data_IF_062497148794
#
_entry.id   IF_062497148794
#
_cell.length_a   1.000
_cell.length_b   1.000
_cell.length_c   1.000
_cell.angle_alpha   90.00
_cell.angle_beta   90.00
_cell.angle_gamma   90.00
#
_symmetry.space_group_name_H-M   'P 1'
#
loop_
_entity.id
_entity.type
_entity.pdbx_description
1 polymer ?
#
# COMPACT_ATOMS: atom_id res chain seq x y z
N UNK A 1 -12.18 9.33 -21.94
CA UNK A 1 -11.38 8.66 -21.01
C UNK A 1 -11.79 7.78 -20.33
N UNK A 2 -11.26 6.25 -19.86
CA UNK A 2 -11.83 5.06 -19.03
C UNK A 2 -11.47 5.65 -17.85
N UNK A 3 -12.34 5.50 -16.72
CA UNK A 3 -11.92 5.78 -15.51
C UNK A 3 -10.48 4.72 -15.08
N UNK A 4 -10.14 5.25 -13.84
CA UNK A 4 -9.33 3.95 -13.37
C UNK A 4 -10.34 2.21 -13.04
N UNK A 5 -9.47 1.36 -13.23
CA UNK A 5 -9.89 -0.35 -13.08
C UNK A 5 -9.94 -0.24 -11.17
N UNK A 6 -10.87 -0.61 -10.93
CA UNK A 6 -10.90 -0.79 -9.22
C UNK A 6 -11.42 -2.54 -9.22
N UNK A 7 -10.21 -2.78 -8.07
CA UNK A 7 -9.69 -4.03 -7.70
C UNK A 7 -10.19 -4.31 -6.24
N UNK A 8 -11.61 -4.82 -5.78
CA UNK A 8 -11.80 -5.49 -4.64
C UNK A 8 -11.01 -6.48 -4.47
N UNK A 9 -9.96 -6.73 -2.58
CA UNK A 9 -10.29 -8.10 -2.22
C UNK A 9 -10.91 -8.44 -1.45
N UNK A 10 -12.13 -8.62 -1.82
CA UNK A 10 -12.67 -9.45 0.01
C UNK A 10 -12.65 -10.64 0.18
N UNK A 11 -13.08 -11.00 1.70
CA UNK A 11 -13.33 -12.15 2.04
C UNK A 11 -13.93 -11.75 3.94
N UNK A 12 -14.79 -12.47 4.12
CA UNK A 12 -15.54 -11.66 5.71
C UNK A 12 -14.56 -12.93 6.47
N UNK A 13 -13.76 -14.67 6.29
CA UNK A 13 -13.01 -14.88 7.06
C UNK A 13 -11.42 -14.55 7.19
N UNK A 14 -10.99 -14.11 8.10
CA UNK A 14 -9.34 -13.83 8.62
C UNK A 14 -8.61 -14.54 8.49
N UNK A 15 -7.23 -14.18 7.85
CA UNK A 15 -6.67 -15.01 7.51
C UNK A 15 -6.27 -15.97 6.07
N UNK A 16 -7.66 -15.29 5.29
CA UNK A 16 -7.33 -15.69 3.88
C UNK A 16 -6.40 -15.15 2.89
N UNK A 17 -5.25 -14.60 3.53
CA UNK A 17 -4.47 -13.63 2.37
C UNK A 17 -5.22 -12.70 1.73
N UNK A 18 -6.48 -11.84 2.37
CA UNK A 18 -6.64 -11.12 1.64
C UNK A 18 -5.65 -9.56 1.41
N UNK A 19 -4.59 -9.17 2.17
CA UNK A 19 -4.04 -8.38 2.60
C UNK A 19 -2.34 -8.84 1.27
N UNK A 20 -2.11 -9.95 1.25
CA UNK A 20 -1.36 -10.28 0.64
C UNK A 20 -1.60 -10.62 -0.90
N UNK A 21 -2.94 -10.93 -1.17
CA UNK A 21 -2.92 -11.34 -2.76
C UNK A 21 -3.18 -9.18 -3.00
N UNK A 22 -3.85 -8.27 -2.15
CA UNK A 22 -4.19 -6.90 -2.55
C UNK A 22 -2.74 -6.71 -2.93
N UNK A 23 -1.66 -6.76 -2.36
CA UNK A 23 0.04 -6.06 -2.32
C UNK A 23 0.35 -6.66 -3.34
N UNK A 24 0.27 -7.81 -3.74
CA UNK A 24 1.16 -8.50 -4.56
C UNK A 24 0.37 -8.55 -5.96
N UNK A 25 -0.74 -8.04 -6.24
CA UNK A 25 -1.39 -7.91 -7.47
C UNK A 25 -1.23 -6.10 -7.55
N UNK A 26 -0.77 -5.47 -6.69
CA UNK A 26 -0.54 -4.11 -6.95
C UNK A 26 0.96 -3.97 -7.19
N UNK A 27 1.88 -4.80 -6.83
CA UNK A 27 3.17 -4.68 -7.16
C UNK A 27 3.65 -4.95 -8.48
N UNK A 28 2.75 -6.90 -8.35
CA UNK A 28 2.70 -7.20 -10.01
C UNK A 28 2.49 -6.28 -11.17
N UNK A 29 1.60 -5.54 -11.08
CA UNK A 29 1.01 -4.49 -12.07
C UNK A 29 1.44 -2.74 -12.22
N UNK A 30 2.33 -2.35 -10.84
CA UNK A 30 3.27 -1.43 -10.59
C UNK A 30 4.56 -2.18 -11.48
N UNK A 31 4.61 -2.92 -11.97
CA UNK A 31 6.26 -3.60 -12.53
C UNK A 31 5.85 -3.59 -13.74
N UNK A 32 4.61 -4.56 -14.02
CA UNK A 32 4.30 -4.99 -15.24
C UNK A 32 5.02 -6.08 -15.28
N UNK A 33 4.75 -7.45 -16.95
CA UNK A 33 5.35 -8.08 -17.43
C UNK A 33 5.23 -7.92 -18.93
N UNK A 34 6.27 -7.98 -19.44
CA UNK A 34 6.29 -7.80 -21.03
C UNK A 34 6.31 -9.10 -21.61
N UNK A 35 6.84 -10.19 -21.23
CA UNK A 35 6.45 -11.86 -21.67
C UNK A 35 4.86 -11.61 -21.85
N UNK A 36 4.57 -11.52 -20.62
CA UNK A 36 2.81 -11.75 -20.97
C UNK A 36 1.81 -10.67 -21.24
N UNK A 37 2.47 -9.91 -21.63
CA UNK A 37 2.27 -8.66 -22.58
C UNK A 37 1.35 -7.28 -21.55
N UNK A 38 1.63 -7.78 -19.96
CA UNK A 38 1.25 -6.90 -19.19
C UNK A 38 1.65 -5.45 -19.07
N UNK A 39 1.47 -4.35 -19.16
CA UNK A 39 2.32 -2.96 -19.40
C UNK A 39 2.51 -2.54 -18.10
N UNK A 40 3.38 -2.14 -17.62
CA UNK A 40 2.60 -1.33 -16.05
C UNK A 40 2.11 0.09 -15.81
N UNK A 41 1.48 -0.28 -14.75
CA UNK A 41 0.59 0.77 -14.23
C UNK A 41 0.64 1.61 -13.37
N UNK A 42 0.38 2.92 -13.21
CA UNK A 42 -0.07 3.62 -12.04
C UNK A 42 -0.93 2.63 -11.18
N UNK A 43 -0.63 2.59 -9.84
CA UNK A 43 -1.22 1.84 -8.66
C UNK A 43 -1.50 2.71 -7.62
N UNK A 44 -2.63 2.59 -7.06
CA UNK A 44 -3.10 2.97 -5.69
C UNK A 44 -3.67 1.77 -4.94
N UNK A 45 -2.76 1.62 -4.05
CA UNK A 45 -3.78 0.85 -2.65
C UNK A 45 -4.35 1.68 -2.00
N UNK A 46 -5.43 1.22 -1.36
CA UNK A 46 -6.40 1.31 0.02
C UNK A 46 -6.48 0.05 0.92
N UNK A 47 -5.76 0.41 2.08
CA UNK A 47 -5.97 -0.25 2.99
C UNK A 47 -7.43 -0.01 3.96
N UNK A 48 -8.25 -0.83 3.65
CA UNK A 48 -9.64 -0.25 4.44
C UNK A 48 -9.87 -1.87 5.79
N UNK A 49 -8.24 -2.57 6.12
CA UNK A 49 -8.84 -3.15 7.23
C UNK A 49 -7.89 -2.27 8.31
N UNK A 50 -8.93 -1.85 9.88
CA UNK A 50 -7.78 -0.87 10.46
C UNK A 50 -6.93 -1.75 11.17
N UNK A 51 -6.45 -3.19 11.35
CA UNK A 51 -5.40 -3.49 11.24
C UNK A 51 -4.09 -2.79 10.68
N UNK A 52 -4.33 -2.25 9.77
CA UNK A 52 -3.29 -1.30 8.84
C UNK A 52 -1.83 -2.44 8.91
N UNK A 53 -2.45 -3.62 8.00
CA UNK A 53 -1.62 -4.52 7.40
C UNK A 53 -0.95 -4.18 6.10
N UNK A 54 -1.10 -3.53 5.68
CA UNK A 54 -0.37 -2.94 3.89
C UNK A 54 0.59 -2.49 4.79
N UNK A 55 0.16 -1.50 5.47
CA UNK A 55 1.53 -0.14 6.11
C UNK A 55 2.60 -1.27 6.34
N UNK A 56 2.45 -2.26 7.05
CA UNK A 56 3.52 -2.98 7.41
C UNK A 56 4.22 -3.90 6.54
N UNK A 57 3.53 -4.33 5.65
CA UNK A 57 3.78 -4.95 4.22
C UNK A 57 4.63 -4.31 3.57
N UNK A 58 4.84 -3.00 3.31
CA UNK A 58 5.84 -1.93 3.41
C UNK A 58 6.89 -1.16 4.48
N UNK A 59 6.81 -2.11 5.16
CA UNK A 59 8.18 -1.93 6.05
C UNK A 59 7.45 -0.71 6.70
N UNK A 60 6.82 0.41 6.60
CA UNK A 60 6.32 1.30 7.63
C UNK A 60 5.65 1.07 8.86
N UNK A 61 5.92 1.73 9.99
CA UNK A 61 5.77 1.53 11.07
C UNK A 61 4.46 2.88 11.05
N UNK A 62 3.27 1.76 11.61
CA UNK A 62 1.88 2.46 11.96
C UNK A 62 2.03 3.69 12.88
N UNK A 63 2.49 3.74 13.96
CA UNK A 63 2.81 4.85 14.71
C UNK A 63 3.18 5.88 13.84
N UNK A 64 3.69 5.94 12.79
CA UNK A 64 4.44 7.17 12.06
C UNK A 64 3.24 7.63 11.19
N UNK A 65 2.49 6.61 10.99
CA UNK A 65 0.92 7.47 10.07
C UNK A 65 0.36 8.44 10.22
N UNK A 66 0.38 9.25 9.47
CA UNK A 66 -0.66 10.47 10.14
C UNK A 66 -1.87 10.06 9.96
N UNK A 67 -3.02 10.98 9.41
CA UNK A 67 -4.66 10.55 8.82
C UNK A 67 -4.35 9.24 8.24
N UNK A 68 -5.47 8.41 8.19
CA UNK A 68 -5.73 7.30 7.68
C UNK A 68 -7.33 7.23 7.11
N UNK A 69 -7.54 6.40 6.15
CA UNK A 69 -8.93 5.70 5.66
C UNK A 69 -9.60 6.13 7.17
N UNK A 70 -9.25 5.50 8.14
CA UNK A 70 -10.11 5.75 9.61
C UNK A 70 -10.28 7.08 9.86
N UNK A 71 -9.77 8.31 9.80
CA UNK A 71 -10.03 9.54 9.93
C UNK A 71 -10.67 10.24 8.95
N UNK A 72 -10.55 10.01 7.15
CA UNK A 72 -11.66 9.85 6.64
C UNK A 72 -12.82 9.41 6.68
N UNK A 73 -12.89 8.31 6.92
CA UNK A 73 -14.46 7.80 7.34
C UNK A 73 -14.91 8.35 8.34
N UNK A 74 -13.99 8.74 9.64
CA UNK A 74 -15.27 9.03 10.93
C UNK A 74 -15.77 10.64 10.56
N UNK A 75 -15.64 11.27 9.16
CA UNK A 75 -16.11 12.49 9.01
C UNK A 75 -17.82 12.24 8.16
N UNK A 76 -17.86 11.39 7.57
CA UNK A 76 -18.75 11.09 6.89
C UNK A 76 -18.08 11.65 5.31
N UNK A 77 -19.20 11.57 4.57
CA UNK A 77 -19.12 12.24 2.82
C UNK A 77 -18.88 13.29 3.04
N UNK A 78 -18.88 14.33 3.80
CA UNK A 78 -19.13 15.95 3.82
C UNK A 78 -18.53 16.76 5.35
N UNK A 79 -18.18 16.27 6.04
CA UNK A 79 -17.29 16.50 7.19
C UNK A 79 -16.65 16.18 7.86
N UNK A 80 -15.31 15.15 6.73
CA UNK A 80 -14.03 14.94 7.44
C UNK A 80 -12.87 16.26 7.57
N UNK A 81 -12.26 16.42 8.58
CA UNK A 81 -11.50 17.64 8.26
C UNK A 81 -10.10 17.06 7.92
N UNK A 82 -10.19 16.39 7.28
CA UNK A 82 -8.89 15.47 6.75
C UNK A 82 -9.21 15.51 4.90
N UNK A 83 -8.51 16.20 4.17
CA UNK A 83 -8.32 15.79 2.71
C UNK A 83 -7.56 14.30 2.59
N UNK A 84 -7.92 13.45 1.27
CA UNK A 84 -7.17 12.89 1.17
C UNK A 84 -6.08 12.99 0.52
N UNK A 85 -5.05 14.30 0.45
CA UNK A 85 -3.93 14.03 0.23
C UNK A 85 -2.89 13.79 1.51
N UNK A 86 -3.83 14.12 2.32
CA UNK A 86 -3.56 13.88 4.21
C UNK A 86 -2.99 12.54 4.32
N UNK A 87 -4.12 11.95 3.75
CA UNK A 87 -3.63 9.94 3.99
C UNK A 87 -2.86 9.36 3.16
N UNK A 88 -2.07 10.30 2.17
CA UNK A 88 -1.41 9.62 1.05
C UNK A 88 0.06 9.39 1.48
N UNK A 89 0.16 8.40 0.99
CA UNK A 89 1.86 7.83 1.07
C UNK A 89 2.24 7.95 0.09
N UNK A 90 3.49 8.56 -0.71
CA UNK A 90 3.81 8.73 -1.75
C UNK A 90 5.14 8.28 -1.95
N UNK A 91 4.99 7.24 -3.38
CA UNK A 91 6.13 6.54 -3.71
C UNK A 91 7.54 6.74 -3.16
N UNK A 92 8.27 7.78 -2.96
CA UNK A 92 9.65 8.32 -1.98
C UNK A 92 9.80 7.86 -0.55
N UNK A 93 8.46 7.88 -0.13
CA UNK A 93 8.45 7.73 1.66
C UNK A 93 8.32 6.20 1.72
N UNK A 94 7.07 5.42 0.42
CA UNK A 94 7.27 4.29 0.99
C UNK A 94 8.84 3.52 0.16
N UNK A 95 9.99 3.68 -0.65
CA UNK A 95 10.39 3.80 -1.02
C UNK A 95 12.18 3.42 -0.21
N UNK A 96 11.86 5.11 0.89
CA UNK A 96 12.76 4.91 1.93
C UNK A 96 12.39 4.01 3.20
N UNK A 97 11.03 3.80 3.68
CA UNK A 97 10.81 2.62 4.58
C UNK A 97 10.66 1.29 3.97
N UNK A 98 11.04 1.09 3.12
CA UNK A 98 11.33 -0.47 2.50
C UNK A 98 12.79 -0.15 2.41
N UNK A 99 13.45 0.74 2.06
CA UNK A 99 14.67 0.47 1.92
C UNK A 99 15.66 0.29 3.35
N UNK A 100 14.94 1.04 4.50
CA UNK A 100 15.33 1.09 5.82
C UNK A 100 14.70 -0.33 6.91
N UNK A 101 13.60 -0.40 6.46
CA UNK A 101 13.25 -2.07 6.31
C UNK A 101 14.29 -3.31 6.47
N UNK A 102 14.09 -3.70 5.27
CA UNK A 102 15.25 -4.26 4.02
C UNK A 102 16.79 -4.14 5.57
N UNK A 103 17.02 -2.72 5.27
CA UNK A 103 18.47 -2.30 6.00
C UNK A 103 18.27 -3.66 7.59
N UNK A 104 17.38 -3.03 8.50
CA UNK A 104 17.05 -3.55 9.30
C UNK A 104 17.31 -5.21 9.36
N UNK A 105 16.69 -5.72 8.84
CA UNK A 105 16.54 -7.12 8.37
C UNK A 105 17.76 -7.85 7.82
N UNK A 106 18.47 -7.04 7.31
CA UNK A 106 19.85 -7.72 6.64
C UNK A 106 21.47 -6.28 6.93
N UNK A 107 21.58 -6.53 8.35
CA UNK A 107 22.62 -6.28 8.64
C UNK A 107 23.67 -5.78 8.41
N UNK A 108 24.39 -7.53 7.89
CA UNK A 108 25.77 -7.37 7.38
C UNK A 108 25.76 -7.42 5.19
N UNK A 109 24.30 -7.07 5.21
CA UNK A 109 25.14 -7.24 3.65
C UNK A 109 24.81 -5.53 3.39
N UNK A 110 25.86 -5.29 2.58
CA UNK A 110 26.91 -4.42 2.10
C UNK A 110 26.20 -3.92 0.66
N UNK A 111 25.63 -4.37 0.12
CA UNK A 111 24.48 -4.09 -1.66
C UNK A 111 22.63 -3.94 -1.17
N UNK A 112 22.28 -3.17 -1.45
CA UNK A 112 21.04 -2.86 -1.18
C UNK A 112 20.07 -3.90 -1.36
N UNK A 113 18.62 -3.91 -1.15
CA UNK A 113 17.61 -4.69 -2.03
C UNK A 113 17.69 -5.29 -3.65
N UNK A 114 17.58 -6.16 -3.70
CA UNK A 114 17.71 -6.74 -5.07
C UNK A 114 16.65 -6.06 -6.03
#
# INVERSE_FOLDING_TARGET
MSGPVVIAVVNHKGGCAKTTTAVNIASALAVGNEELGIAARRVLVIDLDPKGNIATTFGIDKKTLGPTMNELFKGGVNGSPVSLNECLIGPDRLTEAMRESWKLHNPNRKRGPP
#
